data_IF_554324682955
#
_entry.id   IF_554324682955
#
_cell.length_a   1.000
_cell.length_b   1.000
_cell.length_c   1.000
_cell.angle_alpha   90.00
_cell.angle_beta   90.00
_cell.angle_gamma   90.00
#
_symmetry.space_group_name_H-M   'P 1'
#
loop_
_entity.id
_entity.type
_entity.pdbx_description
1 polymer ?
#
# COMPACT_ATOMS: atom_id res chain seq x y z
N UNK A 1 41.93 -56.89 12.85
CA UNK A 1 41.23 -57.77 12.39
C UNK A 1 40.11 -56.58 11.73
N UNK A 2 40.31 -56.20 10.73
CA UNK A 2 40.45 -57.01 9.31
C UNK A 2 39.03 -57.10 9.17
N UNK A 3 37.99 -56.22 8.16
CA UNK A 3 38.05 -56.30 6.59
C UNK A 3 37.20 -57.54 5.69
N UNK A 4 36.38 -56.65 5.66
CA UNK A 4 35.34 -56.45 4.78
C UNK A 4 34.69 -57.41 4.53
N UNK A 5 33.60 -58.09 3.95
CA UNK A 5 32.97 -58.50 2.42
C UNK A 5 31.55 -58.56 2.30
N UNK A 6 31.28 -57.88 1.42
CA UNK A 6 30.07 -58.61 0.16
C UNK A 6 28.19 -59.09 1.58
N UNK A 7 27.04 -58.71 0.49
CA UNK A 7 26.91 -57.93 -0.75
C UNK A 7 25.24 -57.77 -0.83
N UNK A 8 25.07 -56.35 -1.38
CA UNK A 8 23.75 -56.60 -2.49
C UNK A 8 22.03 -56.85 -1.48
N UNK A 9 21.55 -55.65 -2.08
CA UNK A 9 20.08 -55.90 -2.44
C UNK A 9 18.78 -55.43 -1.37
N UNK A 10 18.39 -54.42 -1.71
CA UNK A 10 18.06 -52.95 -2.61
C UNK A 10 16.88 -52.54 -2.40
N UNK A 11 16.59 -51.35 -2.69
CA UNK A 11 15.58 -50.54 -2.98
C UNK A 11 14.33 -50.49 -1.78
N UNK A 12 13.81 -49.02 -1.25
CA UNK A 12 13.74 -47.71 -2.42
C UNK A 12 13.26 -46.89 -1.33
N UNK A 13 13.79 -45.50 -1.25
CA UNK A 13 13.54 -44.90 -0.29
C UNK A 13 13.54 -43.15 -1.44
N UNK A 14 12.70 -42.85 -1.76
CA UNK A 14 12.60 -41.50 -2.56
C UNK A 14 13.65 -40.70 -2.87
N UNK A 15 14.05 -40.60 -3.92
CA UNK A 15 15.02 -38.57 -3.90
C UNK A 15 13.51 -37.88 -3.96
N UNK A 16 14.20 -37.24 -2.41
CA UNK A 16 13.26 -35.81 -2.56
C UNK A 16 14.80 -34.96 -3.03
N UNK A 17 14.55 -34.52 -4.34
CA UNK A 17 15.52 -33.56 -4.52
C UNK A 17 14.74 -32.35 -4.27
N UNK A 18 16.14 -32.02 -3.32
CA UNK A 18 15.87 -30.27 -2.48
C UNK A 18 16.92 -29.55 -3.81
N UNK A 19 16.54 -28.94 -4.41
CA UNK A 19 16.93 -27.15 -4.70
C UNK A 19 17.53 -26.58 -4.05
N UNK A 20 18.38 -26.50 -3.46
CA UNK A 20 19.40 -25.26 -2.47
C UNK A 20 19.43 -24.44 -3.65
N UNK A 21 18.49 -23.34 -3.10
CA UNK A 21 18.54 -22.06 -3.41
C UNK A 21 19.53 -21.45 -2.71
N UNK A 22 20.86 -21.22 -3.40
CA UNK A 22 22.13 -19.92 -2.94
C UNK A 22 21.40 -18.80 -3.02
N UNK A 23 20.70 -18.35 -1.83
CA UNK A 23 20.53 -17.06 -2.09
C UNK A 23 21.58 -16.29 -1.52
N UNK A 24 22.11 -15.58 -2.90
CA UNK A 24 23.24 -14.04 -2.50
C UNK A 24 22.46 -12.96 -1.43
N UNK A 25 23.55 -13.12 -0.33
CA UNK A 25 22.82 -11.92 0.88
C UNK A 25 23.10 -10.82 0.66
N UNK A 26 22.63 -9.88 -0.96
CA UNK A 26 22.36 -8.59 -0.77
C UNK A 26 22.31 -8.12 0.80
N UNK A 27 23.39 -7.04 1.55
CA UNK A 27 22.64 -6.43 2.50
C UNK A 27 22.15 -5.20 2.41
N UNK A 28 20.34 -4.89 2.52
CA UNK A 28 19.82 -4.11 2.30
C UNK A 28 19.65 -3.86 3.33
N UNK A 29 20.20 -3.19 4.34
CA UNK A 29 19.23 -2.67 5.87
C UNK A 29 18.26 -2.17 5.06
N UNK A 30 17.06 -2.83 5.81
CA UNK A 30 15.51 -2.12 5.97
C UNK A 30 15.59 -1.79 7.25
N UNK A 31 15.71 -1.07 7.61
CA UNK A 31 14.87 -0.80 8.90
C UNK A 31 13.32 -0.52 8.99
N UNK A 32 12.87 -1.86 9.79
CA UNK A 32 11.58 -1.89 9.43
C UNK A 32 10.60 -0.91 10.04
N UNK A 33 10.25 -0.20 9.25
CA UNK A 33 8.74 0.92 10.03
C UNK A 33 7.22 -0.51 9.80
N UNK A 34 7.26 -1.22 10.62
CA UNK A 34 6.02 -2.56 11.13
C UNK A 34 4.83 -1.09 10.62
N UNK A 35 4.29 -1.23 9.38
CA UNK A 35 2.35 -0.71 9.01
C UNK A 35 2.10 -2.32 8.84
N UNK A 36 0.79 -2.59 9.97
CA UNK A 36 0.68 -3.79 10.42
C UNK A 36 -0.87 -4.24 8.80
N UNK A 37 -0.76 -4.28 7.83
CA UNK A 37 -1.73 -4.67 7.10
C UNK A 37 -2.58 -5.57 7.31
N UNK A 38 -4.09 -5.00 7.51
CA UNK A 38 -5.19 -5.65 7.53
C UNK A 38 -5.55 -5.67 6.20
N UNK A 39 -5.75 -7.44 5.94
CA UNK A 39 -6.26 -8.02 4.51
C UNK A 39 -7.30 -6.97 3.91
N UNK A 40 -6.96 -6.64 3.09
CA UNK A 40 -8.25 -6.23 1.32
C UNK A 40 -7.39 -6.46 0.34
N UNK A 41 -7.93 -7.87 -0.43
CA UNK A 41 -7.39 -8.41 -1.64
C UNK A 41 -8.15 -7.47 -2.82
N UNK A 42 -7.84 -6.28 -2.29
CA UNK A 42 -7.50 -5.11 -4.16
C UNK A 42 -6.20 -4.87 -3.57
N UNK A 43 -4.75 -5.48 -4.36
CA UNK A 43 -3.63 -5.09 -4.22
C UNK A 43 -3.67 -3.92 -5.36
N UNK A 44 -3.76 -2.43 -4.74
CA UNK A 44 -3.61 -1.00 -5.00
C UNK A 44 -2.18 -1.44 -5.89
N UNK A 45 -2.35 -1.87 -7.30
CA UNK A 45 -0.87 -0.88 -7.97
C UNK A 45 -0.37 -0.01 -7.62
N UNK A 46 0.47 -0.15 -6.69
CA UNK A 46 1.27 1.54 -5.52
C UNK A 46 2.11 1.94 -7.11
N UNK A 47 1.40 2.43 -7.40
CA UNK A 47 1.97 2.88 -8.81
C UNK A 47 2.49 4.64 -8.21
N UNK A 48 1.73 4.99 -6.85
CA UNK A 48 2.01 6.47 -6.06
C UNK A 48 3.21 6.73 -6.16
N UNK A 49 3.49 7.20 -7.34
CA UNK A 49 4.96 8.10 -7.49
C UNK A 49 4.78 9.56 -6.74
N UNK A 50 5.85 9.67 -5.96
CA UNK A 50 6.13 11.01 -5.25
C UNK A 50 6.09 12.12 -5.60
N UNK A 51 7.09 12.05 -6.58
CA UNK A 51 7.20 12.99 -8.04
C UNK A 51 6.03 13.19 -9.24
N UNK A 52 5.36 12.37 -8.86
CA UNK A 52 3.99 12.56 -10.07
C UNK A 52 3.05 14.18 -9.38
N UNK A 53 3.00 14.91 -9.96
CA UNK A 53 2.04 16.20 -9.85
C UNK A 53 0.30 15.38 -9.48
N UNK A 54 0.02 14.47 -10.43
CA UNK A 54 -0.91 14.05 -10.44
C UNK A 54 -1.74 13.15 -9.93
N UNK A 55 -0.92 12.36 -8.89
CA UNK A 55 -1.27 11.41 -7.73
C UNK A 55 -1.69 12.39 -6.98
N UNK A 56 -1.06 13.07 -6.41
CA UNK A 56 -1.35 14.33 -5.18
C UNK A 56 -2.82 14.86 -5.56
N UNK A 57 -3.37 15.39 -6.90
CA UNK A 57 -4.70 15.41 -7.06
C UNK A 57 -5.42 14.61 -7.00
N UNK A 58 -5.08 13.07 -7.27
CA UNK A 58 -5.99 12.20 -7.18
C UNK A 58 -6.03 11.49 -5.53
N UNK A 59 -5.20 11.34 -4.92
CA UNK A 59 -5.03 11.32 -4.06
C UNK A 59 -5.55 12.07 -2.83
N UNK A 60 -6.23 13.83 -2.75
CA UNK A 60 -6.76 14.63 -2.60
C UNK A 60 -8.01 14.74 -2.39
N UNK A 61 -8.42 13.80 -3.71
CA UNK A 61 -10.00 13.84 -4.69
C UNK A 61 -10.24 12.91 -3.53
N UNK A 62 -9.63 11.24 -3.16
CA UNK A 62 -10.19 10.28 -3.15
C UNK A 62 -10.60 10.57 -1.63
N UNK A 63 -9.16 11.19 -0.68
CA UNK A 63 -9.74 11.75 0.37
C UNK A 63 -11.41 12.85 0.83
N UNK A 64 -10.83 13.98 -0.14
CA UNK A 64 -12.35 14.40 -0.08
C UNK A 64 -13.57 13.90 0.02
N UNK A 65 -13.74 12.33 -0.89
CA UNK A 65 -14.72 12.08 -1.43
C UNK A 65 -14.78 10.93 -0.18
N UNK A 66 -14.48 10.77 0.19
CA UNK A 66 -14.81 9.31 1.55
C UNK A 66 -14.15 9.53 2.82
N UNK A 67 -13.34 10.34 2.58
CA UNK A 67 -12.12 10.66 4.10
C UNK A 67 -12.14 12.29 4.31
N UNK A 68 -13.08 13.04 4.55
CA UNK A 68 -12.96 14.54 4.30
C UNK A 68 -12.38 14.86 6.04
N UNK A 69 -13.11 13.93 6.92
CA UNK A 69 -12.48 14.38 8.28
C UNK A 69 -11.29 14.27 8.78
N UNK A 70 -10.38 13.48 7.98
CA UNK A 70 -9.59 12.72 7.65
C UNK A 70 -8.22 13.48 7.43
N UNK A 71 -8.54 14.80 6.30
CA UNK A 71 -8.09 15.36 5.72
C UNK A 71 -6.19 15.70 6.25
N UNK A 72 -6.19 16.28 7.44
CA UNK A 72 -4.42 16.20 7.42
C UNK A 72 -4.19 14.83 8.12
N UNK A 73 -4.37 14.44 8.53
CA UNK A 73 -3.52 12.56 8.88
C UNK A 73 -3.51 12.53 7.52
N UNK A 74 -3.99 11.91 6.74
CA UNK A 74 -4.11 11.36 4.91
C UNK A 74 -2.86 12.21 4.67
N UNK A 75 -2.96 13.44 5.03
CA UNK A 75 -1.98 14.09 3.77
C UNK A 75 -0.20 13.47 4.83
N UNK A 76 -0.55 13.78 6.06
CA UNK A 76 0.78 13.59 6.62
C UNK A 76 0.95 11.72 6.47
N UNK A 77 0.54 11.25 6.42
CA UNK A 77 0.88 9.71 5.96
C UNK A 77 1.73 10.15 4.68
N UNK A 78 0.74 10.63 3.43
CA UNK A 78 1.08 10.92 1.70
C UNK A 78 2.23 11.70 2.09
N UNK A 79 2.89 12.37 2.79
CA UNK A 79 4.11 12.95 2.81
C UNK A 79 5.60 12.02 3.45
N UNK A 80 4.88 11.79 4.70
CA UNK A 80 5.84 10.49 5.12
C UNK A 80 5.98 9.11 3.75
N UNK A 81 4.91 8.94 3.62
CA UNK A 81 5.36 7.73 2.63
C UNK A 81 6.03 8.15 1.39
N UNK A 82 6.09 9.35 0.94
CA UNK A 82 7.37 10.10 0.07
C UNK A 82 8.36 10.75 1.05
N UNK A 83 8.84 10.38 2.00
CA UNK A 83 10.04 10.60 3.03
C UNK A 83 10.34 12.25 2.93
N UNK A 84 9.23 13.19 2.61
CA UNK A 84 9.02 14.60 2.62
C UNK A 84 8.42 14.93 4.04
N UNK A 85 8.75 16.44 4.51
CA UNK A 85 7.68 16.79 5.80
C UNK A 85 6.92 17.86 4.76
N UNK A 86 6.27 18.51 5.78
CA UNK A 86 5.42 19.45 5.48
C UNK A 86 5.71 20.79 4.95
N UNK A 87 7.03 20.35 5.72
CA UNK A 87 7.94 22.29 5.28
C UNK A 87 8.51 22.02 4.32
N UNK A 88 9.02 20.84 4.10
CA UNK A 88 9.49 20.52 2.32
C UNK A 88 8.72 20.00 1.27
N UNK A 89 7.31 20.08 1.32
CA UNK A 89 6.74 19.46 0.36
C UNK A 89 6.70 20.92 -0.75
N UNK A 90 6.63 20.50 -1.69
CA UNK A 90 6.80 21.74 -2.83
C UNK A 90 5.21 21.94 -2.73
N UNK A 91 5.19 23.06 -2.91
CA UNK A 91 4.01 23.73 -3.13
C UNK A 91 3.37 23.32 -4.51
N UNK A 92 3.44 22.53 -5.69
CA UNK A 92 2.76 21.87 -7.01
C UNK A 92 2.00 20.84 -6.39
N UNK A 93 2.56 19.99 -5.66
CA UNK A 93 2.10 18.78 -4.68
C UNK A 93 0.67 19.27 -3.71
N UNK A 94 1.05 20.11 -3.03
CA UNK A 94 0.04 20.64 -2.08
C UNK A 94 -1.05 21.06 -2.68
N UNK A 95 -0.87 22.29 -3.41
CA UNK A 95 -1.88 22.45 -4.62
C UNK A 95 -2.45 21.43 -4.92
N UNK A 96 -2.22 20.70 -5.23
CA UNK A 96 -2.77 19.55 -6.39
C UNK A 96 -3.78 18.58 -5.16
N UNK A 97 -3.47 18.41 -4.23
CA UNK A 97 -3.55 17.91 -3.36
C UNK A 97 -5.20 18.48 -2.43
N UNK A 98 -4.91 19.58 -2.29
CA UNK A 98 -6.05 20.36 -1.51
C UNK A 98 -6.79 21.03 -2.81
N UNK A 99 -6.58 20.93 -3.99
CA UNK A 99 -7.49 21.06 -5.33
C UNK A 99 -8.60 19.82 -5.67
N UNK A 100 -7.80 18.51 -5.55
CA UNK A 100 -8.25 17.23 -5.63
C UNK A 100 -9.13 17.46 -4.14
N UNK A 101 -8.85 17.27 -3.06
CA UNK A 101 -9.42 17.30 -1.77
C UNK A 101 -11.29 17.95 -2.27
N UNK A 102 -11.11 19.41 -2.26
CA UNK A 102 -12.14 20.66 -2.91
C UNK A 102 -13.10 19.57 -3.37
N UNK A 103 -13.05 19.45 -4.70
CA UNK A 103 -13.55 18.76 -5.69
C UNK A 103 -14.63 17.07 -5.13
N UNK A 104 -13.37 16.17 -4.46
CA UNK A 104 -13.77 14.91 -3.60
C UNK A 104 -14.83 15.41 -3.08
N UNK A 105 -14.39 16.45 -1.67
CA UNK A 105 -15.65 16.82 -0.61
C UNK A 105 -16.54 17.24 -1.17
N UNK A 106 -16.92 18.49 -1.84
CA UNK A 106 -17.78 18.47 -2.74
C UNK A 106 -18.78 17.62 -3.23
N UNK A 107 -18.61 16.45 -4.07
CA UNK A 107 -19.08 15.07 -4.05
C UNK A 107 -19.43 14.92 -3.07
N UNK A 108 -18.88 14.68 -1.91
CA UNK A 108 -19.34 13.87 -0.76
C UNK A 108 -20.45 14.84 -0.05
N UNK A 109 -20.60 15.45 -0.32
CA UNK A 109 -21.48 16.76 0.27
C UNK A 109 -22.81 16.18 -0.55
N UNK A 110 -22.67 16.66 -2.11
CA UNK A 110 -23.44 16.68 -2.74
C UNK A 110 -24.16 14.68 -2.34
N UNK A 111 -23.68 13.92 -2.56
CA UNK A 111 -23.97 12.34 -2.47
C UNK A 111 -25.11 12.66 -0.82
N UNK A 112 -24.14 12.85 0.04
CA UNK A 112 -25.08 13.04 1.44
C UNK A 112 -26.40 13.49 1.41
N UNK A 113 -26.32 14.80 0.96
CA UNK A 113 -27.49 16.11 0.88
C UNK A 113 -29.11 14.91 -0.65
N UNK A 114 -28.37 14.25 -1.53
CA UNK A 114 -29.35 13.45 -2.19
C UNK A 114 -29.84 12.26 -1.45
N UNK A 115 -28.59 11.69 -0.59
CA UNK A 115 -29.75 10.65 -0.01
C UNK A 115 -30.57 11.11 0.98
N UNK A 116 -30.21 12.11 1.95
CA UNK A 116 -31.04 12.69 2.78
C UNK A 116 -32.55 13.41 1.98
N UNK A 117 -32.13 13.64 1.21
CA UNK A 117 -33.64 14.22 0.28
C UNK A 117 -34.15 12.47 -0.23
N UNK A 118 -33.38 11.95 -0.05
CA UNK A 118 -34.46 10.64 -0.78
C UNK A 118 -35.12 9.96 0.90
N UNK A 119 -34.23 9.64 1.97
CA UNK A 119 -34.99 9.78 3.06
C UNK A 119 -36.42 10.27 3.30
N UNK A 120 -35.73 11.82 3.34
CA UNK A 120 -37.68 12.52 3.78
C UNK A 120 -38.96 12.07 2.93
N UNK A 121 -38.71 11.52 1.56
CA UNK A 121 -39.79 11.58 0.52
C UNK A 121 -40.30 10.36 0.91
N UNK A 122 -39.55 9.33 1.86
CA UNK A 122 -40.03 8.03 2.18
C UNK A 122 -40.42 7.81 3.75
N UNK A 123 -40.68 8.95 3.88
CA UNK A 123 -41.90 9.52 5.47
C UNK A 123 -43.13 9.95 4.92
#
# INVERSE_FOLDING_TARGET
MDMIKTAFAALLVLSVAGCTRQGVSVVHNKEQARYSSNTIVNKRINTTECLDTDDWYLDGYRVGKSFSTQKAQMLQQRVGFCQLSLKTLPQQFKTNWENGFSVGNNENIKAKNKQNRQARKKV
#
